data_IF_697492567339
#
_entry.id   IF_697492567339
#
_cell.length_a   1.000
_cell.length_b   1.000
_cell.length_c   1.000
_cell.angle_alpha   90.00
_cell.angle_beta   90.00
_cell.angle_gamma   90.00
#
_symmetry.space_group_name_H-M   'P 1'
#
loop_
_entity.id
_entity.type
_entity.pdbx_description
1 polymer ?
#
# COMPACT_ATOMS: atom_id res chain seq x y z
N UNK A 1 17.65 8.88 -14.66
CA UNK A 1 17.86 8.71 -13.24
C UNK A 1 19.25 7.93 -12.74
N UNK A 2 19.69 8.87 -12.06
CA UNK A 2 21.03 8.48 -11.49
C UNK A 2 20.89 8.30 -9.87
N UNK A 3 21.50 7.00 -9.31
CA UNK A 3 20.99 6.49 -7.83
C UNK A 3 22.61 6.34 -7.17
N UNK A 4 22.45 6.21 -6.13
CA UNK A 4 23.74 5.73 -5.46
C UNK A 4 22.67 4.74 -4.45
N UNK A 5 23.21 2.90 -4.83
CA UNK A 5 22.54 1.95 -3.91
C UNK A 5 22.98 1.65 -2.09
N UNK A 6 22.55 1.61 -1.38
CA UNK A 6 23.01 1.46 -0.04
C UNK A 6 24.07 0.58 -0.21
N UNK A 7 24.99 0.52 1.02
CA UNK A 7 26.47 -0.67 0.78
C UNK A 7 25.53 -2.17 0.96
N UNK A 8 24.26 -2.76 1.18
CA UNK A 8 23.89 -3.69 1.46
C UNK A 8 23.27 -3.97 -0.03
N UNK A 9 22.24 -3.50 -0.56
CA UNK A 9 22.11 -3.58 -1.81
C UNK A 9 23.11 -3.50 -2.85
N UNK A 10 23.83 -2.75 -2.77
CA UNK A 10 25.64 -2.74 -3.84
C UNK A 10 26.21 -4.16 -3.90
N UNK A 11 26.41 -4.61 -2.50
CA UNK A 11 27.54 -5.46 -2.43
C UNK A 11 26.33 -7.00 -3.46
N UNK A 12 25.42 -6.99 -3.12
CA UNK A 12 24.27 -8.18 -4.24
C UNK A 12 24.29 -7.62 -5.31
N UNK A 13 24.50 -6.36 -5.77
CA UNK A 13 24.32 -6.31 -7.28
C UNK A 13 25.55 -6.26 -7.51
N UNK A 14 26.74 -6.19 -6.96
CA UNK A 14 28.62 -6.59 -8.12
C UNK A 14 28.53 -8.21 -7.52
N UNK A 15 28.13 -8.43 -6.67
CA UNK A 15 28.07 -10.18 -6.82
C UNK A 15 27.08 -10.77 -7.81
N UNK A 16 26.19 -10.24 -8.15
CA UNK A 16 25.57 -10.57 -9.33
C UNK A 16 26.09 -10.36 -10.86
N UNK A 17 26.64 -8.60 -11.05
CA UNK A 17 27.49 -8.10 -12.06
C UNK A 17 28.83 -8.77 -12.17
N UNK A 18 29.80 -9.08 -10.95
CA UNK A 18 30.80 -10.01 -11.12
C UNK A 18 30.66 -11.39 -11.67
N UNK A 19 29.09 -12.13 -11.74
CA UNK A 19 29.07 -13.36 -11.90
C UNK A 19 28.80 -13.58 -13.46
N UNK A 20 27.71 -11.69 -13.80
CA UNK A 20 27.16 -11.88 -15.15
C UNK A 20 28.97 -11.60 -15.84
N UNK A 21 29.44 -11.14 -15.72
CA UNK A 21 30.68 -10.18 -16.57
C UNK A 21 32.60 -10.67 -15.70
N UNK A 22 32.49 -11.34 -15.11
CA UNK A 22 33.69 -11.68 -14.74
C UNK A 22 34.52 -11.00 -13.76
N UNK A 23 35.20 -10.18 -14.79
CA UNK A 23 35.92 -9.10 -13.75
C UNK A 23 35.98 -7.34 -13.53
N UNK A 24 34.33 -7.48 -13.93
CA UNK A 24 33.63 -6.42 -13.48
C UNK A 24 34.06 -5.28 -12.24
N UNK A 25 34.04 -4.70 -12.24
CA UNK A 25 33.78 -3.84 -10.19
C UNK A 25 33.09 -2.46 -10.66
N UNK A 26 32.41 -2.54 -10.25
CA UNK A 26 31.11 -1.38 -9.68
C UNK A 26 32.01 0.24 -8.89
N UNK A 27 31.34 1.26 -9.56
CA UNK A 27 31.79 2.41 -8.97
C UNK A 27 30.40 3.20 -7.77
N UNK A 28 29.36 1.74 -7.70
CA UNK A 28 28.61 1.99 -6.50
C UNK A 28 27.38 2.78 -7.15
N UNK A 29 27.86 3.46 -8.30
CA UNK A 29 26.55 4.52 -9.31
C UNK A 29 25.92 3.44 -9.99
N UNK A 30 24.59 3.71 -9.82
CA UNK A 30 24.17 2.73 -11.43
C UNK A 30 22.80 3.85 -11.75
N UNK A 31 23.22 4.19 -13.22
CA UNK A 31 21.86 4.99 -14.15
C UNK A 31 20.70 3.97 -14.02
N UNK A 32 19.24 4.90 -14.56
CA UNK A 32 18.34 4.33 -14.61
C UNK A 32 17.57 4.71 -15.60
N UNK A 33 17.67 4.25 -17.02
CA UNK A 33 16.99 5.18 -17.83
C UNK A 33 15.75 4.12 -18.40
N UNK A 34 14.46 4.54 -18.65
CA UNK A 34 13.14 3.81 -18.59
C UNK A 34 13.68 1.89 -17.96
N UNK A 35 13.78 1.41 -18.36
CA UNK A 35 13.78 -0.17 -18.37
C UNK A 35 15.54 -0.55 -18.40
N UNK A 36 16.16 0.43 -18.22
CA UNK A 36 17.80 -0.21 -18.61
C UNK A 36 18.44 0.13 -17.56
N UNK A 37 18.80 -0.70 -16.67
CA UNK A 37 19.81 -0.27 -15.59
C UNK A 37 21.33 -0.36 -16.42
N UNK A 38 21.99 0.75 -16.53
CA UNK A 38 23.57 0.59 -16.13
C UNK A 38 23.97 0.73 -14.91
N UNK A 39 25.14 -0.33 -14.83
CA UNK A 39 26.44 -0.27 -13.61
C UNK A 39 27.22 0.31 -14.26
N UNK A 40 27.72 1.21 -13.64
CA UNK A 40 28.91 2.15 -14.00
C UNK A 40 29.89 1.38 -12.96
N UNK A 41 31.18 0.90 -13.98
CA UNK A 41 31.92 0.06 -13.40
C UNK A 41 33.78 0.63 -14.15
N UNK A 42 34.76 -0.26 -13.86
CA UNK A 42 36.06 0.10 -14.51
C UNK A 42 36.06 -1.34 -14.52
N UNK A 43 37.04 -1.10 -16.11
CA UNK A 43 37.09 -0.20 -17.69
C UNK A 43 36.20 -0.14 -18.29
N UNK A 44 34.92 -0.95 -18.03
CA UNK A 44 33.81 -0.73 -19.09
C UNK A 44 32.24 -0.96 -18.05
N UNK A 45 31.07 -0.08 -18.59
CA UNK A 45 30.02 -0.26 -17.91
C UNK A 45 28.93 -1.47 -18.66
N UNK A 46 28.23 -1.94 -17.60
CA UNK A 46 27.55 -2.85 -18.02
C UNK A 46 25.82 -2.23 -18.21
N UNK A 47 25.11 -2.46 -19.25
CA UNK A 47 24.22 -2.26 -19.28
C UNK A 47 23.16 -3.53 -19.26
N UNK A 48 21.89 -3.56 -18.61
CA UNK A 48 21.27 -4.56 -18.71
C UNK A 48 19.09 -4.26 -18.90
N UNK A 49 18.82 -4.44 -19.73
CA UNK A 49 17.20 -4.16 -19.95
C UNK A 49 16.38 -5.18 -18.81
N UNK A 50 15.73 -4.37 -18.29
CA UNK A 50 15.35 -5.46 -16.65
C UNK A 50 13.75 -6.00 -17.11
N UNK A 51 13.57 -5.65 -18.22
CA UNK A 51 12.21 -6.21 -19.17
C UNK A 51 12.63 -7.95 -19.49
N UNK A 52 13.47 -7.68 -19.97
CA UNK A 52 14.05 -9.24 -20.83
C UNK A 52 15.88 -9.38 -20.41
N UNK A 53 15.99 -9.10 -19.30
CA UNK A 53 17.35 -9.74 -18.62
C UNK A 53 18.52 -9.16 -19.91
N UNK A 54 18.43 -8.67 -21.17
CA UNK A 54 19.33 -8.89 -21.96
C UNK A 54 20.95 -7.79 -21.47
N UNK A 55 21.33 -8.12 -21.52
CA UNK A 55 23.38 -7.82 -21.42
C UNK A 55 24.00 -6.80 -22.78
N UNK A 56 23.52 -6.06 -22.62
CA UNK A 56 24.94 -5.16 -23.49
C UNK A 56 26.26 -4.75 -22.71
N UNK A 57 27.41 -5.05 -22.92
CA UNK A 57 28.57 -4.48 -22.70
C UNK A 57 28.72 -3.02 -23.84
N UNK A 58 28.88 -1.86 -22.97
CA UNK A 58 29.08 -0.37 -23.29
C UNK A 58 30.76 -0.45 -23.46
N UNK A 59 31.24 -0.31 -24.67
CA UNK A 59 32.47 0.36 -24.87
C UNK A 59 32.64 1.44 -25.30
N UNK A 60 32.62 1.99 -24.05
CA UNK A 60 34.09 3.73 -24.16
C UNK A 60 32.41 4.68 -22.71
N UNK A 61 34.50 4.89 -21.91
CA UNK A 61 34.14 5.34 -20.64
C UNK A 61 34.50 6.75 -20.37
N UNK A 62 34.44 7.76 -20.89
CA UNK A 62 34.88 9.12 -20.95
C UNK A 62 34.07 9.76 -20.47
N UNK A 63 32.36 9.93 -20.99
CA UNK A 63 31.55 10.89 -20.59
C UNK A 63 30.95 11.02 -19.40
N UNK A 64 31.40 10.22 -18.09
CA UNK A 64 30.70 10.33 -16.51
C UNK A 64 31.71 10.55 -15.71
N UNK A 65 33.19 10.70 -16.24
CA UNK A 65 34.06 11.34 -15.51
C UNK A 65 33.78 12.46 -14.23
N UNK A 66 33.25 13.32 -14.73
CA UNK A 66 32.85 14.73 -14.27
C UNK A 66 31.31 14.59 -13.49
N UNK A 67 30.69 12.92 -13.50
CA UNK A 67 29.87 13.32 -12.46
C UNK A 67 29.76 13.62 -11.00
N UNK A 68 29.40 14.65 -10.62
CA UNK A 68 29.67 15.14 -8.76
C UNK A 68 29.29 13.78 -7.81
N UNK A 69 30.16 13.04 -7.89
CA UNK A 69 29.29 11.77 -6.78
C UNK A 69 29.11 12.47 -5.14
N UNK A 70 29.07 13.39 -5.07
CA UNK A 70 28.54 13.86 -3.76
C UNK A 70 27.28 14.40 -3.96
N UNK A 71 26.33 14.26 -5.41
CA UNK A 71 25.06 15.24 -5.57
C UNK A 71 24.14 13.89 -6.13
N UNK A 72 24.43 12.16 -6.27
CA UNK A 72 23.86 11.75 -6.51
C UNK A 72 23.40 10.89 -5.17
N UNK A 73 22.20 10.55 -4.95
CA UNK A 73 20.82 10.75 -4.46
C UNK A 73 20.96 9.15 -3.83
N UNK A 74 21.67 8.74 -2.67
CA UNK A 74 21.23 7.18 -1.89
C UNK A 74 19.91 6.47 -1.69
N UNK A 75 19.61 5.52 -1.72
CA UNK A 75 18.75 4.82 -2.02
C UNK A 75 18.60 4.51 0.11
N UNK A 76 18.20 4.98 0.18
CA UNK A 76 17.90 4.37 1.56
C UNK A 76 17.42 3.17 1.95
N UNK A 77 17.73 2.05 3.13
CA UNK A 77 17.68 1.19 3.24
C UNK A 77 15.61 1.29 3.11
N UNK A 78 14.60 0.11 3.68
CA UNK A 78 13.58 0.50 4.04
C UNK A 78 12.46 1.06 3.38
N UNK A 79 13.28 1.78 2.53
CA UNK A 79 12.21 2.83 1.49
C UNK A 79 11.73 1.56 0.24
N UNK A 80 10.37 1.94 -0.22
CA UNK A 80 9.73 1.07 -1.19
C UNK A 80 10.41 1.30 -2.56
N UNK A 81 11.44 2.48 -2.84
CA UNK A 81 12.28 2.32 -3.79
C UNK A 81 13.29 1.29 -3.58
N UNK A 82 14.05 1.24 -2.49
CA UNK A 82 15.00 0.07 -1.96
C UNK A 82 14.08 -1.32 -2.64
N UNK A 83 13.05 -1.49 -1.69
CA UNK A 83 12.15 -2.99 -2.06
C UNK A 83 11.85 -3.15 -3.48
N UNK A 84 11.53 -1.89 -4.48
CA UNK A 84 11.41 -2.12 -5.96
C UNK A 84 12.54 -2.81 -6.65
N UNK A 85 14.05 -2.12 -6.15
CA UNK A 85 15.16 -2.07 -6.74
C UNK A 85 15.40 -4.09 -6.38
N UNK A 86 15.49 -4.44 -4.79
CA UNK A 86 15.87 -5.80 -3.97
C UNK A 86 14.82 -6.60 -5.15
N UNK A 87 13.68 -6.43 -5.23
CA UNK A 87 12.97 -7.46 -6.09
C UNK A 87 13.51 -7.83 -7.34
N UNK A 88 13.36 -6.49 -7.99
CA UNK A 88 14.35 -6.16 -9.58
C UNK A 88 15.62 -7.27 -9.39
N UNK A 89 16.26 -6.89 -8.32
CA UNK A 89 17.70 -7.63 -8.30
C UNK A 89 17.67 -9.25 -8.05
N UNK A 90 16.05 -9.70 -6.75
CA UNK A 90 15.93 -10.93 -6.82
C UNK A 90 15.85 -12.08 -8.42
N UNK A 91 14.89 -11.62 -9.40
CA UNK A 91 14.21 -11.84 -10.33
C UNK A 91 15.57 -11.40 -11.85
N UNK A 92 16.52 -10.89 -11.69
CA UNK A 92 17.70 -11.14 -12.32
C UNK A 92 18.84 -12.49 -11.46
N UNK A 93 18.30 -12.40 -10.73
CA UNK A 93 19.21 -13.97 -9.81
C UNK A 93 18.63 -15.12 -10.36
N UNK A 94 17.09 -14.84 -10.50
CA UNK A 94 16.70 -15.98 -11.43
C UNK A 94 16.37 -16.09 -12.43
N UNK A 95 16.85 -15.28 -12.85
CA UNK A 95 17.09 -15.53 -14.62
C UNK A 95 18.49 -16.19 -14.98
N UNK A 96 19.16 -15.65 -14.30
CA UNK A 96 20.67 -16.05 -14.82
C UNK A 96 21.32 -17.44 -13.71
N UNK A 97 20.30 -18.30 -12.73
CA UNK A 97 20.46 -19.12 -12.04
C UNK A 97 21.52 -18.87 -11.07
N UNK A 98 21.36 -17.76 -10.20
CA UNK A 98 22.52 -17.07 -9.40
C UNK A 98 22.14 -17.51 -8.31
N UNK A 99 22.76 -18.41 -7.47
CA UNK A 99 22.18 -18.96 -5.72
C UNK A 99 22.86 -18.12 -5.03
N UNK A 100 22.47 -18.01 -3.77
CA UNK A 100 20.77 -18.42 -3.42
C UNK A 100 19.79 -17.94 -4.53
N UNK A 101 18.67 -19.00 -5.31
CA UNK A 101 17.67 -18.62 -5.93
C UNK A 101 16.47 -18.27 -5.00
N UNK A 102 15.38 -17.42 -5.00
CA UNK A 102 14.20 -17.44 -4.49
C UNK A 102 13.30 -19.04 -4.74
N UNK A 103 12.68 -20.00 -4.24
CA UNK A 103 11.70 -20.44 -4.58
C UNK A 103 10.70 -19.77 -4.78
N UNK A 104 9.48 -20.28 -5.40
CA UNK A 104 8.45 -19.79 -5.96
C UNK A 104 7.66 -19.47 -4.63
N UNK A 105 7.74 -19.51 -3.67
CA UNK A 105 7.32 -19.40 -2.67
C UNK A 105 7.34 -18.19 -1.75
N UNK A 106 8.99 -18.22 -1.82
CA UNK A 106 9.29 -16.79 -1.44
C UNK A 106 9.49 -15.57 -2.36
N UNK A 107 9.25 -15.85 -3.67
CA UNK A 107 8.96 -14.90 -4.77
C UNK A 107 7.42 -14.76 -4.54
N UNK A 108 6.62 -15.75 -4.61
CA UNK A 108 5.53 -14.85 -4.28
C UNK A 108 4.75 -14.40 -2.94
N UNK A 109 5.62 -14.65 -1.86
CA UNK A 109 5.63 -13.93 -0.75
C UNK A 109 6.61 -12.47 -0.72
N UNK A 110 7.22 -12.23 -1.23
CA UNK A 110 8.17 -11.04 -1.45
C UNK A 110 7.14 -10.27 -2.25
N UNK A 111 7.06 -10.66 -3.48
CA UNK A 111 6.02 -9.93 -4.96
C UNK A 111 4.36 -9.49 -3.66
N UNK A 112 3.92 -10.23 -3.22
CA UNK A 112 2.81 -10.13 -2.15
C UNK A 112 2.70 -8.88 -1.07
N UNK A 113 3.81 -9.03 -0.48
CA UNK A 113 4.48 -7.43 -0.02
C UNK A 113 4.72 -6.58 -0.44
N UNK A 114 5.74 -6.55 -1.22
CA UNK A 114 5.96 -5.26 -2.33
C UNK A 114 4.49 -5.14 -2.79
N UNK A 115 3.53 -6.02 -3.49
CA UNK A 115 2.22 -5.19 -4.47
C UNK A 115 1.53 -4.68 -3.11
N UNK A 116 1.30 -4.81 -2.18
CA UNK A 116 0.48 -4.12 -1.00
C UNK A 116 1.49 -3.17 -0.71
N UNK A 117 2.34 -2.75 -0.98
CA UNK A 117 2.99 -1.27 -0.96
C UNK A 117 3.06 -0.63 -1.97
N UNK A 118 2.97 -1.59 -3.20
CA UNK A 118 2.68 -0.22 -4.63
C UNK A 118 1.61 -0.08 -5.23
N UNK A 119 0.53 -1.04 -4.69
CA UNK A 119 -0.86 -0.35 -4.44
C UNK A 119 -1.44 0.85 -4.16
N UNK A 120 -0.53 1.80 -3.10
CA UNK A 120 -0.90 2.93 -2.78
C UNK A 120 -0.50 3.90 -3.66
N UNK A 121 -0.14 3.35 -4.56
CA UNK A 121 0.93 4.20 -6.26
C UNK A 121 0.03 4.12 -6.79
N UNK A 122 -1.36 2.54 -7.22
CA UNK A 122 -1.87 2.32 -8.63
C UNK A 122 -0.64 1.44 -9.27
N UNK A 123 0.10 1.22 -8.63
CA UNK A 123 1.34 0.22 -9.34
C UNK A 123 1.36 -1.39 -8.99
N UNK A 124 1.63 -2.04 -9.68
CA UNK A 124 1.66 -3.56 -9.90
C UNK A 124 2.89 -3.87 -10.27
N UNK A 125 3.47 -4.55 -9.81
CA UNK A 125 4.85 -5.78 -10.17
C UNK A 125 4.11 -6.95 -10.28
N UNK A 126 4.32 -7.39 -11.83
CA UNK A 126 3.56 -8.22 -12.24
C UNK A 126 4.84 -9.56 -12.58
N UNK A 127 5.46 -10.73 -12.23
CA UNK A 127 6.41 -11.71 -12.93
C UNK A 127 6.34 -12.02 -14.33
N UNK A 128 7.08 -11.81 -14.71
CA UNK A 128 7.60 -11.96 -16.25
C UNK A 128 8.77 -12.36 -15.97
N UNK A 129 9.44 -12.84 -17.61
CA UNK A 129 10.93 -13.72 -16.90
C UNK A 129 12.47 -13.10 -16.01
N UNK A 130 11.69 -11.55 -16.38
CA UNK A 130 12.32 -10.83 -15.13
C UNK A 130 11.10 -9.82 -14.03
N UNK A 131 10.78 -8.89 -14.67
CA UNK A 131 9.90 -8.21 -13.50
C UNK A 131 9.17 -7.22 -14.60
N UNK A 132 7.88 -7.04 -15.08
CA UNK A 132 7.13 -5.61 -15.16
C UNK A 132 5.97 -5.01 -14.49
N UNK A 133 6.17 -4.08 -13.94
CA UNK A 133 5.66 -2.76 -13.61
C UNK A 133 4.11 -2.29 -14.50
N UNK A 134 3.07 -2.35 -13.67
CA UNK A 134 2.11 -1.57 -14.49
C UNK A 134 1.47 -0.25 -13.45
N UNK A 135 1.52 0.52 -14.18
CA UNK A 135 1.00 2.24 -13.15
C UNK A 135 -0.80 2.01 -13.58
N UNK A 136 -1.89 2.29 -13.13
CA UNK A 136 -2.96 2.27 -13.63
C UNK A 136 -3.42 1.57 -14.44
N UNK A 137 -2.91 -0.01 -14.55
CA UNK A 137 -2.64 -0.98 -15.40
C UNK A 137 -2.23 -0.62 -16.87
N UNK A 138 -1.82 0.26 -17.21
CA UNK A 138 -0.62 0.41 -18.37
C UNK A 138 1.00 0.22 -18.28
N UNK A 139 1.49 -0.32 -18.85
CA UNK A 139 2.96 -0.77 -18.47
C UNK A 139 3.67 0.60 -18.44
N UNK A 140 4.64 0.38 -17.09
CA UNK A 140 5.25 1.72 -16.68
C UNK A 140 6.68 0.74 -16.61
N UNK A 141 7.72 2.27 -16.95
CA UNK A 141 9.03 1.76 -17.03
C UNK A 141 9.81 1.92 -15.08
N UNK A 142 10.67 0.86 -15.12
CA UNK A 142 11.29 1.19 -13.59
C UNK A 142 11.71 2.57 -13.43
N UNK A 143 12.25 3.35 -14.38
CA UNK A 143 12.40 4.72 -13.69
C UNK A 143 11.12 5.65 -13.71
N UNK A 144 10.26 5.29 -14.26
CA UNK A 144 8.44 5.53 -14.19
C UNK A 144 7.93 5.58 -12.25
N UNK A 145 8.45 3.62 -12.28
CA UNK A 145 7.95 3.56 -10.95
C UNK A 145 8.62 4.28 -9.77
N UNK A 146 9.73 4.10 -9.59
CA UNK A 146 11.00 4.91 -8.93
C UNK A 146 10.84 6.33 -8.80
N UNK A 147 10.41 6.71 -10.03
CA UNK A 147 9.37 8.10 -9.72
C UNK A 147 8.49 8.42 -8.92
N UNK A 148 7.39 7.70 -9.39
CA UNK A 148 5.89 7.99 -8.79
C UNK A 148 6.07 7.69 -7.55
N UNK A 149 6.89 6.53 -6.86
CA UNK A 149 7.03 6.11 -5.45
C UNK A 149 8.89 6.89 -4.95
N UNK A 150 7.96 8.05 -4.71
CA UNK A 150 8.99 9.32 -4.42
C UNK A 150 9.51 8.80 -3.24
N UNK A 151 10.29 9.10 -2.37
CA UNK A 151 11.05 9.03 -1.21
C UNK A 151 10.15 10.02 0.18
N UNK A 152 9.52 9.86 -0.37
CA UNK A 152 7.99 10.07 1.09
C UNK A 152 8.07 9.13 1.97
N UNK A 153 9.52 9.28 3.21
CA UNK A 153 9.38 8.57 4.26
C UNK A 153 8.04 8.87 4.92
N UNK A 154 7.15 9.56 4.71
CA UNK A 154 5.63 9.87 5.51
C UNK A 154 4.99 8.43 4.97
N UNK A 155 5.06 7.97 3.75
CA UNK A 155 4.75 6.74 3.77
C UNK A 155 5.26 5.58 3.86
N UNK A 156 6.57 5.31 4.13
CA UNK A 156 7.62 4.39 4.74
C UNK A 156 7.26 4.37 5.85
N UNK A 157 6.74 5.58 6.64
CA UNK A 157 6.58 5.68 8.09
C UNK A 157 4.98 5.29 8.60
N UNK A 158 4.20 5.46 7.75
CA UNK A 158 2.83 4.91 7.81
C UNK A 158 2.80 3.51 7.48
N UNK A 159 3.75 3.01 6.48
CA UNK A 159 3.76 1.95 5.94
C UNK A 159 5.06 0.70 6.60
N UNK A 160 5.26 1.41 7.64
CA UNK A 160 6.21 0.54 8.77
C UNK A 160 5.29 -0.53 9.52
N UNK A 161 3.83 -0.04 9.24
CA UNK A 161 2.92 -0.67 9.90
C UNK A 161 2.53 -0.53 11.45
N UNK A 162 4.02 0.14 11.90
CA UNK A 162 3.81 0.01 13.39
C UNK A 162 2.62 1.27 13.85
N UNK A 163 2.42 2.59 13.12
CA UNK A 163 1.62 3.72 14.01
C UNK A 163 0.11 3.03 13.26
N UNK A 164 -0.28 2.50 12.11
CA UNK A 164 -1.28 2.63 11.28
C UNK A 164 -1.65 1.32 12.32
N UNK A 165 -1.28 0.11 12.89
CA UNK A 165 -1.71 -1.14 13.59
C UNK A 165 -1.84 -1.19 14.74
N UNK A 166 -0.75 -0.19 15.02
CA UNK A 166 -1.06 0.19 16.28
C UNK A 166 -2.19 1.29 16.80
N UNK A 167 -2.56 1.96 16.15
CA UNK A 167 -4.21 2.61 15.66
C UNK A 167 -5.41 1.86 15.86
N UNK A 168 -5.38 0.69 14.75
CA UNK A 168 -6.68 -0.48 14.68
C UNK A 168 -6.21 -1.15 15.54
N UNK A 169 -5.36 -1.68 16.46
CA UNK A 169 -5.44 -2.12 17.54
C UNK A 169 -6.09 -1.04 18.55
N UNK A 170 -5.82 -0.41 18.63
CA UNK A 170 -6.58 0.37 19.89
C UNK A 170 -8.15 0.95 19.17
N UNK A 171 -8.42 0.68 18.08
CA UNK A 171 -9.75 0.90 17.31
C UNK A 171 -10.82 -0.78 18.01
N UNK A 172 -9.69 -2.26 17.59
CA UNK A 172 -10.18 -3.22 18.02
C UNK A 172 -10.37 -3.32 19.96
N UNK A 173 -9.41 -2.56 20.11
CA UNK A 173 -10.07 -2.50 21.77
C UNK A 173 -10.80 -1.40 22.43
N UNK A 174 -11.26 -1.15 21.76
CA UNK A 174 -12.50 -0.01 21.81
C UNK A 174 -11.88 1.21 22.52
N UNK A 175 -10.73 1.49 22.24
CA UNK A 175 -10.02 2.73 22.44
C UNK A 175 -9.85 4.11 21.30
N UNK A 176 -11.73 4.46 21.14
CA UNK A 176 -11.07 5.25 20.43
C UNK A 176 -10.83 6.36 20.53
N UNK A 177 -10.99 7.30 21.24
CA UNK A 177 -10.21 8.53 21.56
C UNK A 177 -8.64 8.48 21.23
N UNK A 178 -7.80 7.79 21.67
CA UNK A 178 -6.49 7.07 21.59
C UNK A 178 -6.33 6.65 20.22
N UNK A 179 -7.36 5.78 19.50
CA UNK A 179 -7.33 5.58 18.24
C UNK A 179 -7.32 7.02 17.24
N UNK A 180 -8.29 7.28 17.22
CA UNK A 180 -8.63 9.43 16.91
C UNK A 180 -7.26 10.08 17.04
N UNK A 181 -6.32 10.12 18.24
CA UNK A 181 -5.19 10.67 17.98
C UNK A 181 -3.83 10.16 17.60
N UNK A 182 -3.81 8.81 17.30
CA UNK A 182 -3.17 8.20 15.95
C UNK A 182 -3.59 8.29 14.38
N UNK A 183 -4.99 8.46 14.02
CA UNK A 183 -5.41 8.14 13.12
C UNK A 183 -5.03 10.39 12.83
N UNK A 184 -5.56 11.09 13.22
CA UNK A 184 -5.46 12.05 12.85
C UNK A 184 -3.92 12.46 12.49
N UNK A 185 -3.15 12.62 13.04
CA UNK A 185 -1.93 13.17 12.63
C UNK A 185 -1.32 12.41 10.95
N UNK A 186 -1.66 10.83 11.02
CA UNK A 186 -1.72 9.92 9.86
C UNK A 186 -2.81 10.44 8.50
N UNK A 187 -3.73 11.17 8.98
CA UNK A 187 -4.21 11.49 7.53
C UNK A 187 -3.90 12.70 6.94
N UNK A 188 -3.51 13.69 8.12
CA UNK A 188 -2.37 14.81 7.55
C UNK A 188 -1.70 14.83 6.25
N UNK A 189 -0.83 13.40 6.85
CA UNK A 189 0.18 13.18 5.79
C UNK A 189 0.12 12.15 4.74
N UNK A 190 -1.11 11.72 4.76
CA UNK A 190 -1.30 11.15 3.17
C UNK A 190 -1.33 11.89 1.91
N UNK A 191 -1.79 11.82 0.90
CA UNK A 191 -1.94 12.73 -0.29
C UNK A 191 -3.37 12.46 -0.52
N UNK A 192 -4.15 13.64 -0.61
CA UNK A 192 -5.48 13.55 -0.59
C UNK A 192 -5.96 12.84 -1.54
N UNK A 193 -7.50 12.10 -1.55
CA UNK A 193 -8.22 11.07 -2.58
C UNK A 193 -7.31 10.25 -2.86
N UNK A 194 -6.25 9.44 -2.05
CA UNK A 194 -5.34 8.56 -2.01
C UNK A 194 -6.51 7.58 -1.26
N UNK A 195 -5.42 6.22 -1.97
CA UNK A 195 -5.98 4.65 -1.39
C UNK A 195 -6.32 5.09 0.03
N UNK A 196 -4.86 5.28 1.01
CA UNK A 196 -4.84 5.06 2.24
C UNK A 196 -5.94 6.87 3.36
N UNK A 197 -5.44 8.35 2.18
CA UNK A 197 -6.41 8.70 2.73
C UNK A 197 -7.89 8.32 2.63
N UNK A 198 -8.62 7.78 1.66
CA UNK A 198 -9.60 6.76 1.90
C UNK A 198 -9.90 5.81 2.90
N UNK A 199 -8.85 5.28 3.70
CA UNK A 199 -8.99 4.11 4.30
C UNK A 199 -9.16 4.68 5.53
N UNK A 200 -7.79 5.73 5.94
CA UNK A 200 -7.92 6.70 6.93
C UNK A 200 -9.55 7.43 7.30
N UNK A 201 -9.73 7.87 6.22
CA UNK A 201 -11.26 8.43 6.34
C UNK A 201 -12.58 6.99 6.76
N UNK A 202 -12.00 6.19 6.08
CA UNK A 202 -13.14 5.36 6.57
C UNK A 202 -12.80 4.77 8.28
N UNK A 203 -11.53 4.70 8.62
CA UNK A 203 -11.78 4.48 10.14
C UNK A 203 -12.44 5.26 11.04
N UNK A 204 -11.33 6.55 10.59
CA UNK A 204 -11.64 7.91 11.13
C UNK A 204 -13.64 8.06 11.32
N UNK A 205 -14.26 7.78 9.96
CA UNK A 205 -15.61 8.14 9.82
C UNK A 205 -15.71 6.71 11.08
N UNK A 206 -15.76 5.66 11.10
CA UNK A 206 -16.37 4.85 11.84
C UNK A 206 -16.11 5.04 13.08
N UNK A 207 -14.58 5.25 13.66
CA UNK A 207 -14.75 6.04 14.97
C UNK A 207 -15.55 7.12 15.60
N UNK A 208 -15.93 7.92 14.38
CA UNK A 208 -16.82 8.97 15.48
C UNK A 208 -18.33 8.14 15.37
N UNK A 209 -18.54 7.88 14.74
CA UNK A 209 -19.68 6.85 14.64
C UNK A 209 -20.20 6.39 15.63
N UNK A 210 -18.57 5.55 15.84
CA UNK A 210 -18.82 4.53 17.47
C UNK A 210 -18.39 5.70 18.97
N UNK A 211 -18.38 6.90 18.37
CA UNK A 211 -18.07 8.04 19.49
C UNK A 211 -19.49 8.60 19.72
N UNK A 212 -20.68 8.20 18.77
CA UNK A 212 -21.75 9.04 19.13
C UNK A 212 -21.67 10.40 18.28
N UNK A 213 -20.74 10.85 17.37
CA UNK A 213 -20.81 11.76 16.74
C UNK A 213 -20.70 11.42 14.83
N UNK A 214 -22.23 11.20 14.99
CA UNK A 214 -22.77 10.56 13.31
C UNK A 214 -22.25 11.89 12.53
N UNK A 215 -23.03 13.07 12.50
CA UNK A 215 -22.58 13.79 12.01
C UNK A 215 -21.23 14.49 11.39
N UNK A 216 -20.41 14.00 12.26
CA UNK A 216 -18.59 14.31 12.22
C UNK A 216 -18.34 13.00 10.83
N UNK A 217 -18.40 11.60 11.18
CA UNK A 217 -18.48 10.60 10.49
C UNK A 217 -18.87 10.51 9.83
N UNK A 218 -20.05 11.48 8.90
CA UNK A 218 -20.46 11.75 7.69
C UNK A 218 -19.45 12.70 7.06
N UNK A 219 -18.90 13.47 7.55
CA UNK A 219 -17.54 14.56 6.75
C UNK A 219 -16.58 13.66 6.89
N UNK A 220 -16.24 12.60 7.11
CA UNK A 220 -15.10 11.78 7.16
C UNK A 220 -15.52 11.02 5.41
N UNK A 221 -16.59 10.29 5.68
CA UNK A 221 -17.15 9.38 4.95
C UNK A 221 -17.81 9.85 3.35
N UNK A 222 -17.46 10.85 3.40
CA UNK A 222 -17.69 11.70 1.91
C UNK A 222 -16.17 12.44 1.52
N UNK A 223 -15.13 12.42 2.14
CA UNK A 223 -13.66 12.27 1.81
C UNK A 223 -13.18 10.76 1.33
N UNK A 224 -14.13 9.70 0.92
CA UNK A 224 -13.60 8.51 0.70
C UNK A 224 -13.77 8.82 -0.93
N UNK A 225 -12.57 7.98 -1.38
CA UNK A 225 -12.35 7.89 -3.01
C UNK A 225 -12.90 6.67 -3.92
N UNK A 226 -14.03 6.60 -3.98
CA UNK A 226 -14.79 5.31 -4.50
C UNK A 226 -14.22 4.93 -5.23
N UNK A 227 -12.99 5.24 -6.26
CA UNK A 227 -12.04 4.51 -7.10
C UNK A 227 -11.53 3.21 -5.78
N UNK A 228 -11.21 3.50 -4.81
CA UNK A 228 -10.27 2.83 -4.02
C UNK A 228 -11.45 2.21 -2.93
N UNK A 229 -12.50 2.19 -2.81
CA UNK A 229 -13.75 0.86 -2.12
C UNK A 229 -14.15 0.03 -2.73
N UNK A 230 -13.55 -1.11 -2.30
CA UNK A 230 -13.27 -2.46 -2.33
C UNK A 230 -14.95 -2.73 -2.78
N UNK A 231 -15.67 -2.49 -1.76
CA UNK A 231 -17.48 -2.76 -1.81
C UNK A 231 -17.84 -1.15 -1.00
N UNK A 232 -18.57 -0.80 -2.45
CA UNK A 232 -19.40 0.49 -2.25
C UNK A 232 -20.44 0.35 -1.53
N UNK A 233 -20.88 -1.36 -1.06
CA UNK A 233 -21.91 -1.41 -0.45
C UNK A 233 -21.93 -1.44 0.79
N UNK A 234 -20.51 -1.55 1.44
CA UNK A 234 -20.17 -1.39 3.01
C UNK A 234 -20.07 0.25 3.34
N UNK A 235 -19.64 1.49 2.26
CA UNK A 235 -19.51 3.08 2.32
C UNK A 235 -21.28 3.25 2.58
N UNK A 236 -21.78 3.05 1.52
CA UNK A 236 -23.07 3.18 1.76
C UNK A 236 -23.96 2.76 2.92
N UNK A 237 -23.74 1.51 3.08
CA UNK A 237 -24.40 1.09 4.64
C UNK A 237 -23.36 1.68 5.83
N UNK A 238 -22.49 2.11 5.75
CA UNK A 238 -21.94 3.23 7.29
C UNK A 238 -22.26 4.31 6.95
N UNK A 239 -22.64 4.89 5.84
CA UNK A 239 -23.33 6.12 5.95
C UNK A 239 -24.72 6.22 6.24
N UNK A 240 -25.51 5.33 5.51
CA UNK A 240 -27.06 4.96 6.11
C UNK A 240 -26.96 4.87 8.24
N UNK A 241 -25.87 3.64 8.49
CA UNK A 241 -25.98 3.85 9.87
C UNK A 241 -25.98 5.53 10.58
N UNK A 242 -24.88 6.19 9.95
CA UNK A 242 -25.06 7.47 10.28
C UNK A 242 -26.41 8.34 10.18
N UNK A 243 -26.84 8.35 9.07
CA UNK A 243 -28.34 8.85 9.19
C UNK A 243 -29.65 8.56 9.36
N UNK A 244 -29.13 7.19 10.21
CA UNK A 244 -30.87 6.12 10.15
C UNK A 244 -31.02 5.99 11.72
N UNK A 245 -29.88 5.85 11.91
CA UNK A 245 -29.65 5.15 13.72
C UNK A 245 -30.47 5.82 14.85
N UNK A 246 -29.96 7.07 14.54
CA UNK A 246 -30.94 7.92 15.70
C UNK A 246 -32.16 7.99 15.62
N UNK A 247 -32.70 7.73 14.22
CA UNK A 247 -34.07 7.85 14.02
C UNK A 247 -34.65 6.25 14.56
N UNK A 248 -33.70 5.37 14.69
CA UNK A 248 -34.23 4.12 15.25
C UNK A 248 -34.86 3.77 16.80
N UNK A 249 -34.49 5.06 17.12
CA UNK A 249 -34.38 5.48 18.74
C UNK A 249 -34.41 4.71 19.96
N UNK A 250 -34.92 4.38 20.42
CA UNK A 250 -34.13 3.15 21.35
C UNK A 250 -33.60 1.36 21.33
N UNK A 251 -34.06 1.53 19.61
CA UNK A 251 -33.28 0.23 18.90
C UNK A 251 -32.15 0.52 18.14
N UNK A 252 -31.66 1.66 18.64
CA UNK A 252 -30.12 2.56 17.75
C UNK A 252 -29.47 1.81 18.41
N UNK A 253 -29.11 1.90 19.51
CA UNK A 253 -28.28 1.15 20.81
C UNK A 253 -27.68 -0.28 20.12
N UNK A 254 -29.34 -0.76 20.41
CA UNK A 254 -29.09 -2.65 20.21
C UNK A 254 -28.98 -2.74 18.96
N UNK A 255 -29.12 -2.23 17.71
CA UNK A 255 -28.36 -2.15 15.87
C UNK A 255 -27.25 -1.58 16.16
N UNK A 256 -26.48 -0.20 16.38
CA UNK A 256 -24.74 -0.62 16.78
C UNK A 256 -24.34 -1.25 17.20
N UNK A 257 -24.63 -2.11 18.32
CA UNK A 257 -23.97 -3.44 18.91
C UNK A 257 -23.91 -4.22 18.38
N UNK A 258 -24.84 -4.79 18.08
CA UNK A 258 -24.89 -5.79 16.94
C UNK A 258 -24.09 -5.50 15.71
N UNK A 259 -23.92 -4.80 14.58
CA UNK A 259 -23.54 -3.71 13.47
C UNK A 259 -22.00 -4.09 14.42
N UNK A 260 -21.27 -3.75 15.14
CA UNK A 260 -20.09 -3.88 16.00
C UNK A 260 -19.30 -4.97 16.05
N UNK A 261 -20.35 -6.14 16.26
CA UNK A 261 -20.64 -7.48 16.53
C UNK A 261 -19.84 -7.97 15.02
N UNK A 262 -20.24 -7.78 13.83
CA UNK A 262 -20.41 -7.79 12.44
C UNK A 262 -18.97 -7.36 11.95
N UNK A 263 -18.17 -5.96 12.67
CA UNK A 263 -17.42 -5.48 11.97
C UNK A 263 -16.03 -6.14 12.90
N UNK A 264 -16.27 -5.99 14.88
CA UNK A 264 -15.08 -6.39 15.26
C UNK A 264 -15.29 -7.76 16.23
N UNK A 265 -14.76 -8.58 15.60
CA UNK A 265 -15.00 -10.28 16.22
C UNK A 265 -14.28 -10.45 17.88
N UNK A 266 -13.30 -8.95 18.07
CA UNK A 266 -12.66 -9.04 19.54
C UNK A 266 -14.02 -8.82 20.24
N UNK A 267 -14.97 -7.51 19.58
CA UNK A 267 -15.77 -7.12 20.07
C UNK A 267 -16.74 -7.82 20.67
N UNK A 268 -17.58 -8.51 19.56
CA UNK A 268 -17.90 -10.01 20.07
C UNK A 268 -17.94 -11.02 20.61
N UNK A 269 -16.59 -11.45 21.01
CA UNK A 269 -16.17 -12.01 21.86
C UNK A 269 -16.34 -11.91 23.32
N UNK A 270 -16.12 -10.14 23.26
CA UNK A 270 -16.25 -9.27 24.89
C UNK A 270 -17.35 -9.87 25.15
N UNK A 271 -18.74 -9.66 24.63
CA UNK A 271 -20.05 -9.73 24.77
C UNK A 271 -20.78 -11.16 24.69
N UNK A 272 -19.82 -11.86 24.45
CA UNK A 272 -20.65 -13.37 23.98
C UNK A 272 -21.61 -13.47 24.91
N UNK A 273 -21.87 -13.79 26.14
CA UNK A 273 -23.12 -13.86 26.66
C UNK A 273 -24.18 -12.91 26.72
N UNK A 274 -24.18 -12.10 25.87
CA UNK A 274 -25.50 -10.88 25.74
C UNK A 274 -25.57 -11.40 24.33
N UNK A 275 -24.63 -11.60 23.09
CA UNK A 275 -24.82 -11.86 22.07
C UNK A 275 -25.61 -11.77 21.30
N UNK A 276 -25.85 -13.54 21.58
CA UNK A 276 -27.47 -14.41 21.63
C UNK A 276 -27.99 -13.94 21.71
N UNK A 277 -28.80 -12.84 22.62
CA UNK A 277 -30.02 -12.22 22.83
C UNK A 277 -30.25 -10.88 22.46
N UNK A 278 -28.75 -10.42 22.18
CA UNK A 278 -28.81 -9.09 20.56
C UNK A 278 -29.38 -9.47 19.48
N UNK A 279 -28.86 -10.89 19.10
CA UNK A 279 -28.65 -11.32 18.01
C UNK A 279 -30.21 -11.89 17.91
N UNK A 280 -30.95 -12.25 18.63
CA UNK A 280 -32.20 -12.68 18.75
C UNK A 280 -33.37 -11.61 18.55
N UNK A 281 -32.77 -10.09 19.16
CA UNK A 281 -33.85 -9.02 18.98
C UNK A 281 -33.15 -8.59 17.91
N UNK A 282 -32.02 -8.52 17.20
CA UNK A 282 -32.05 -7.46 15.86
C UNK A 282 -32.07 -8.06 15.08
N UNK A 283 -31.45 -9.17 14.75
CA UNK A 283 -31.48 -10.38 13.77
C UNK A 283 -32.40 -10.12 12.56
N UNK A 284 -34.20 -10.37 13.11
CA UNK A 284 -35.43 -10.03 12.17
C UNK A 284 -35.19 -8.72 11.71
N UNK A 285 -34.90 -7.88 11.91
CA UNK A 285 -35.03 -6.37 11.44
C UNK A 285 -33.82 -5.98 11.07
N UNK A 286 -32.81 -6.70 11.21
CA UNK A 286 -31.59 -5.95 10.43
C UNK A 286 -31.12 -6.05 9.66
N UNK A 287 -31.48 -7.00 8.22
CA UNK A 287 -31.34 -6.88 6.83
C UNK A 287 -32.38 -5.61 6.16
N UNK A 288 -33.71 -5.96 7.18
CA UNK A 288 -34.45 -4.74 6.18
C UNK A 288 -33.88 -3.49 6.61
N UNK A 289 -33.13 -2.91 7.73
CA UNK A 289 -32.42 -2.19 8.27
C UNK A 289 -31.35 -1.95 7.50
N UNK A 290 -30.60 -2.54 6.70
CA UNK A 290 -29.25 -2.07 6.61
C UNK A 290 -29.64 -1.83 5.19
N UNK A 291 -30.43 -2.84 4.40
CA UNK A 291 -31.42 -2.36 2.87
C UNK A 291 -31.72 -0.70 2.64
N UNK A 292 -32.05 -0.19 3.82
CA UNK A 292 -32.52 1.08 3.84
C UNK A 292 -31.42 2.31 4.29
N UNK A 293 -30.20 1.24 4.97
CA UNK A 293 -28.95 2.14 5.18
C UNK A 293 -28.54 2.04 3.66
N UNK A 294 -28.10 1.00 3.40
CA UNK A 294 -27.84 1.09 1.57
C UNK A 294 -28.36 2.18 0.67
N UNK A 295 -29.73 2.25 0.83
CA UNK A 295 -30.48 3.59 0.25
C UNK A 295 -30.51 4.67 -0.08
N UNK A 296 -30.54 4.54 1.38
CA UNK A 296 -29.88 6.27 2.39
C UNK A 296 -28.45 6.82 1.90
N UNK A 297 -28.05 5.45 2.13
CA UNK A 297 -26.45 5.98 1.95
C UNK A 297 -26.08 6.85 0.85
N UNK A 298 -26.72 5.36 -0.35
CA UNK A 298 -26.41 5.88 -1.89
C UNK A 298 -27.34 7.20 -2.30
N UNK A 299 -28.34 7.72 -1.31
CA UNK A 299 -28.78 8.46 -2.15
C UNK A 299 -28.15 9.75 -1.58
N UNK A 300 -27.79 9.76 -0.52
CA UNK A 300 -26.83 10.88 0.29
C UNK A 300 -25.63 10.97 -0.52
N UNK A 301 -24.95 10.11 -1.25
CA UNK A 301 -23.60 10.28 -1.59
C UNK A 301 -23.53 10.26 -3.21
N UNK A 302 -25.00 10.34 -3.81
CA UNK A 302 -25.03 10.38 -5.27
C UNK A 302 -23.99 9.40 -5.91
N UNK A 303 -23.69 8.72 -5.73
CA UNK A 303 -23.21 7.77 -7.01
C UNK A 303 -24.15 7.28 -7.46
N UNK A 304 -23.95 7.12 -8.81
CA UNK A 304 -25.01 6.29 -9.46
C UNK A 304 -24.68 4.53 -9.60
N UNK A 305 -25.16 3.85 -9.15
CA UNK A 305 -25.34 2.41 -9.10
C UNK A 305 -25.20 2.25 -10.64
N UNK A 306 -23.56 1.85 -10.45
CA UNK A 306 -22.72 0.86 -11.64
C UNK A 306 -23.96 -0.43 -11.84
N UNK A 307 -24.79 -0.53 -12.93
CA UNK A 307 -25.21 -2.00 -13.08
C UNK A 307 -24.57 -2.97 -13.20
#
# INVERSE_FOLDING_TARGET
MFIRLNHSLQLQFDGILTKIAGDFVSKEIYLIDKDELTAIGRPYSIKIRLSDGMRENEKEYEQWQDLNEDEVPEIAADTLRYEVLKYILMQLRLYYDIKPVADEHMRSVLRGKLNDRLKFYDTVAVDEPVVIFTIEGERASVEDVLYKVSDDSVIGDILSGTDLDYARRLMGLLRYDEALEQFLPLISRVRPGSMFDTELNMYIGEIYYHMHEPLKALEYYKLCNPKYINDMRDLYIRVGHCLLDDKAGLRSGLIKMYYRCILNPTYKKSISDRYDRLKEQVDPIYEEHEARCEEAGAEYLGYEKKD
#
